data_IF_937947510625
#
_entry.id   IF_937947510625
#
_cell.length_a   1.000
_cell.length_b   1.000
_cell.length_c   1.000
_cell.angle_alpha   90.00
_cell.angle_beta   90.00
_cell.angle_gamma   90.00
#
_symmetry.space_group_name_H-M   'P 1'
#
loop_
_entity.id
_entity.type
_entity.pdbx_description
1 polymer ?
#
# COMPACT_ATOMS: atom_id res chain seq x y z
N UNK A 1 -3.19 14.77 17.89
CA UNK A 1 -3.60 16.53 17.74
C UNK A 1 -3.58 16.96 16.31
N UNK A 2 -5.05 17.30 16.04
CA UNK A 2 -5.65 16.66 14.64
C UNK A 2 -5.12 18.42 14.29
N UNK A 3 -4.46 18.69 13.01
CA UNK A 3 -4.28 20.09 12.33
C UNK A 3 -5.38 19.84 11.64
N UNK A 4 -6.55 20.78 12.21
CA UNK A 4 -7.66 21.44 11.17
C UNK A 4 -7.19 22.43 10.42
N UNK A 5 -7.28 22.06 8.97
CA UNK A 5 -7.27 22.98 7.88
C UNK A 5 -8.32 23.78 8.18
N UNK A 6 -7.99 25.12 8.81
CA UNK A 6 -9.10 26.73 9.22
C UNK A 6 -8.76 27.40 7.74
N UNK A 7 -9.50 28.10 7.41
CA UNK A 7 -9.14 29.14 5.97
C UNK A 7 -8.90 30.51 6.79
N UNK A 8 -7.40 30.71 6.83
CA UNK A 8 -6.99 32.33 7.20
C UNK A 8 -8.15 33.43 6.12
N UNK A 9 -8.16 33.88 6.55
CA UNK A 9 -9.25 35.40 6.07
C UNK A 9 -8.73 35.68 4.41
N UNK A 10 -9.03 35.80 3.53
CA UNK A 10 -8.26 36.53 2.99
C UNK A 10 -8.66 38.19 3.08
N UNK A 11 -7.36 39.18 3.08
CA UNK A 11 -6.90 40.34 3.03
C UNK A 11 -6.66 40.38 1.56
N UNK A 12 -7.49 41.89 1.45
CA UNK A 12 -7.46 41.90 -0.72
C UNK A 12 -5.88 42.54 -0.88
N UNK A 13 -5.54 41.30 -1.80
CA UNK A 13 -4.36 42.03 -2.51
C UNK A 13 -3.65 40.89 -3.53
N UNK A 14 -3.87 40.80 -4.63
CA UNK A 14 -3.04 39.74 -6.14
C UNK A 14 -3.72 38.68 -5.72
N UNK A 15 -3.75 37.92 -6.96
CA UNK A 15 -4.30 37.31 -7.45
C UNK A 15 -3.28 35.76 -7.97
N UNK A 16 -2.80 35.32 -6.72
CA UNK A 16 -1.77 34.28 -7.02
C UNK A 16 -2.96 33.19 -6.82
N UNK A 17 -2.33 32.06 -7.94
CA UNK A 17 -3.57 31.30 -7.66
C UNK A 17 -2.17 30.13 -6.91
N UNK A 18 -2.59 30.22 -5.66
CA UNK A 18 -2.04 29.35 -4.43
C UNK A 18 -2.30 27.38 -5.04
N UNK A 19 -1.85 27.09 -5.74
CA UNK A 19 -2.34 25.54 -5.82
C UNK A 19 -1.96 24.60 -4.29
N UNK A 20 -3.18 24.57 -3.60
CA UNK A 20 -3.46 23.63 -2.61
C UNK A 20 -2.65 22.75 -2.57
N UNK A 21 -1.58 22.06 -2.50
CA UNK A 21 -1.21 20.68 -3.13
C UNK A 21 -1.57 19.97 -1.39
N UNK A 22 -2.71 19.47 -1.52
CA UNK A 22 -3.48 18.18 -0.90
C UNK A 22 -2.12 17.15 -1.15
N UNK A 23 -0.94 17.00 -0.95
CA UNK A 23 -0.28 15.83 -0.70
C UNK A 23 -0.91 14.82 0.54
N UNK A 24 -1.72 14.21 0.56
CA UNK A 24 -2.60 13.40 1.64
C UNK A 24 -1.22 12.20 1.89
N UNK A 25 0.08 12.76 2.32
CA UNK A 25 0.97 11.98 2.70
C UNK A 25 0.66 11.22 4.11
N UNK A 26 0.56 9.98 3.89
CA UNK A 26 -0.22 8.92 5.16
C UNK A 26 1.04 9.21 6.18
N UNK A 27 0.87 9.59 7.19
CA UNK A 27 1.55 9.91 8.21
C UNK A 27 2.39 8.42 8.65
N UNK A 28 4.05 8.62 8.73
CA UNK A 28 4.66 7.68 9.03
C UNK A 28 4.30 6.69 10.40
N UNK A 29 4.00 6.93 11.14
CA UNK A 29 3.25 6.46 11.88
C UNK A 29 2.11 5.12 11.58
N UNK A 30 1.66 5.41 10.35
CA UNK A 30 0.41 4.52 10.38
C UNK A 30 1.38 3.66 8.73
N UNK A 31 2.65 3.64 8.46
CA UNK A 31 3.36 3.01 7.43
C UNK A 31 4.23 1.69 8.60
N UNK A 32 4.46 0.38 7.63
CA UNK A 32 5.67 0.21 8.22
C UNK A 32 6.78 0.44 8.12
N UNK A 33 8.22 -0.49 8.07
CA UNK A 33 9.41 -0.36 7.58
C UNK A 33 9.58 -0.22 5.99
N UNK A 34 8.82 -0.90 5.22
CA UNK A 34 8.98 -0.80 3.78
C UNK A 34 7.51 0.62 3.37
N UNK A 35 6.82 1.48 3.99
CA UNK A 35 6.16 2.33 3.77
C UNK A 35 4.85 1.92 3.01
N UNK A 36 4.66 0.70 3.47
CA UNK A 36 2.95 0.55 3.36
C UNK A 36 2.11 1.10 4.23
N UNK A 37 0.76 1.09 4.22
CA UNK A 37 0.07 1.46 5.19
C UNK A 37 -0.02 0.26 6.24
N UNK A 38 0.00 0.83 7.52
CA UNK A 38 -0.70 -0.22 8.40
C UNK A 38 -2.48 -0.07 8.73
N UNK A 39 -3.35 -0.94 9.33
CA UNK A 39 -4.71 -0.95 9.66
C UNK A 39 -5.31 -1.49 8.82
N UNK A 40 -6.24 -1.57 9.56
CA UNK A 40 -7.78 -2.34 8.54
C UNK A 40 -7.35 -3.73 8.18
N UNK A 41 -8.14 -4.15 7.36
CA UNK A 41 -8.27 -5.66 6.86
C UNK A 41 -7.28 -5.26 5.76
N UNK A 42 -6.12 -6.22 5.82
CA UNK A 42 -5.13 -6.45 5.23
C UNK A 42 -5.13 -7.47 4.52
N UNK A 43 -5.22 -7.77 3.50
CA UNK A 43 -4.58 -8.57 2.28
C UNK A 43 -3.36 -9.11 1.58
N UNK A 44 -3.16 -10.39 1.19
CA UNK A 44 -1.90 -10.75 1.26
C UNK A 44 -1.08 -10.09 0.47
N UNK A 45 -1.01 -8.74 -0.27
CA UNK A 45 -0.24 -7.75 -1.00
C UNK A 45 0.22 -6.80 0.12
N UNK A 46 -0.31 -6.45 1.45
CA UNK A 46 0.09 -5.99 2.57
C UNK A 46 0.69 -6.47 3.72
N UNK A 47 0.27 -7.45 3.77
CA UNK A 47 1.05 -8.50 4.74
C UNK A 47 2.21 -9.47 4.36
N UNK A 48 2.29 -9.87 3.15
CA UNK A 48 2.83 -11.08 2.32
C UNK A 48 3.46 -9.83 1.28
N UNK A 49 4.06 -8.93 1.54
CA UNK A 49 4.38 -8.06 0.63
C UNK A 49 5.91 -8.26 -0.02
N UNK A 50 5.69 -8.17 -1.85
CA UNK A 50 6.90 -8.16 -2.59
C UNK A 50 6.68 -6.43 -3.07
N UNK A 51 5.93 -5.53 -2.95
CA UNK A 51 6.16 -4.11 -3.41
C UNK A 51 5.66 -3.11 -2.20
N UNK A 52 6.15 -2.31 -2.65
CA UNK A 52 5.77 -0.77 -1.90
C UNK A 52 5.06 -0.25 -2.35
N UNK A 53 3.40 0.19 -2.33
CA UNK A 53 2.75 0.99 -2.67
C UNK A 53 2.67 2.04 -2.24
N UNK A 54 3.13 2.90 -3.69
CA UNK A 54 3.06 4.89 -3.68
C UNK A 54 1.41 5.28 -3.71
N UNK A 55 1.56 6.24 -2.96
CA UNK A 55 -0.10 7.36 -3.87
C UNK A 55 0.44 8.41 -3.05
N UNK A 56 0.05 9.56 -3.65
CA UNK A 56 -0.13 9.58 -5.06
C UNK A 56 1.22 9.72 -5.77
N UNK A 57 0.88 9.32 -7.04
CA UNK A 57 2.04 9.52 -8.49
C UNK A 57 2.09 11.10 -8.75
N UNK A 58 3.40 11.23 -9.44
CA UNK A 58 3.48 12.86 -9.89
C UNK A 58 3.11 12.88 -11.15
N UNK A 59 2.56 13.87 -11.57
CA UNK A 59 2.26 14.01 -13.29
C UNK A 59 1.34 14.87 -13.61
N UNK A 60 1.12 15.54 -14.85
CA UNK A 60 0.03 15.80 -15.38
C UNK A 60 -1.45 15.02 -14.97
N UNK A 61 -2.63 15.94 -15.03
CA UNK A 61 -4.04 15.41 -15.47
C UNK A 61 -4.24 13.99 -14.59
N UNK A 62 -4.29 12.89 -14.80
CA UNK A 62 -5.27 12.26 -14.32
C UNK A 62 -3.73 11.70 -13.42
N UNK A 63 -2.93 11.53 -13.85
CA UNK A 63 -1.55 10.45 -13.77
C UNK A 63 -1.18 11.00 -11.96
N UNK A 64 -1.62 12.03 -11.02
CA UNK A 64 -1.69 12.55 -9.51
C UNK A 64 -2.58 11.54 -9.13
N UNK A 65 -3.67 10.68 -9.49
CA UNK A 65 -4.75 10.07 -8.95
C UNK A 65 -4.43 9.09 -9.38
N UNK A 66 -3.83 8.42 -9.74
CA UNK A 66 -3.30 7.00 -9.78
C UNK A 66 -1.85 6.47 -9.13
N UNK A 67 -1.79 5.44 -8.07
CA UNK A 67 -0.62 5.16 -7.68
C UNK A 67 0.24 4.75 -8.13
N UNK A 68 1.57 3.94 -7.49
CA UNK A 68 2.62 2.81 -8.62
C UNK A 68 2.84 2.11 -7.57
N UNK A 69 3.63 0.73 -8.20
CA UNK A 69 4.34 0.07 -6.63
C UNK A 69 5.44 -0.59 -7.18
N UNK A 70 6.46 -0.05 -6.51
CA UNK A 70 8.20 -0.32 -6.30
C UNK A 70 8.13 -2.15 -5.76
N UNK A 71 8.72 -2.78 -6.81
CA UNK A 71 9.41 -4.04 -5.80
C UNK A 71 10.50 -4.06 -5.33
N UNK A 72 10.06 -4.09 -4.11
CA UNK A 72 11.19 -4.43 -2.89
C UNK A 72 12.76 -5.17 -3.13
N UNK A 73 14.03 -4.52 -2.49
CA UNK A 73 14.83 -5.41 -2.88
C UNK A 73 14.77 -6.70 -2.47
N UNK A 74 15.83 -7.76 -3.16
CA UNK A 74 16.12 -9.49 -2.92
C UNK A 74 16.77 -8.82 -1.70
N UNK A 75 17.63 -8.28 -1.33
CA UNK A 75 17.90 -8.28 0.20
C UNK A 75 16.91 -8.63 1.05
N UNK A 76 15.63 -7.22 0.97
CA UNK A 76 14.50 -7.24 1.79
C UNK A 76 13.65 -8.39 1.38
N UNK A 77 13.51 -9.07 1.00
CA UNK A 77 12.88 -10.55 0.44
C UNK A 77 13.15 -11.22 0.97
N UNK A 78 14.33 -11.77 1.06
CA UNK A 78 15.89 -12.77 1.56
C UNK A 78 15.23 -12.65 3.07
N UNK A 79 15.82 -11.91 3.52
CA UNK A 79 15.66 -10.72 5.20
C UNK A 79 13.80 -11.89 5.89
N UNK A 80 13.11 -11.06 4.89
CA UNK A 80 11.43 -10.95 5.07
C UNK A 80 10.86 -12.96 5.40
N UNK A 81 11.61 -13.04 4.29
CA UNK A 81 11.35 -14.55 3.95
C UNK A 81 12.17 -15.43 3.47
N UNK A 82 13.21 -15.45 3.43
CA UNK A 82 14.69 -16.43 4.04
C UNK A 82 14.35 -17.71 1.74
N UNK A 83 13.15 -17.93 1.47
CA UNK A 83 13.14 -18.53 0.23
C UNK A 83 11.82 -18.90 0.26
N UNK A 84 11.48 -19.19 -1.12
CA UNK A 84 10.14 -19.20 -2.01
C UNK A 84 9.46 -20.13 -0.86
N UNK A 85 9.16 -21.25 -0.59
CA UNK A 85 8.79 -22.24 0.13
C UNK A 85 8.18 -21.25 1.40
N UNK A 86 8.76 -20.65 2.21
CA UNK A 86 8.38 -19.77 3.09
C UNK A 86 7.55 -18.91 2.71
N UNK A 87 7.73 -17.91 1.38
CA UNK A 87 6.73 -17.28 1.20
C UNK A 87 5.70 -17.51 1.08
N UNK A 88 5.58 -18.71 -0.16
CA UNK A 88 4.37 -19.51 -0.04
C UNK A 88 3.79 -20.08 1.09
N UNK A 89 4.28 -20.42 1.88
CA UNK A 89 3.43 -20.39 3.68
C UNK A 89 2.98 -19.31 4.07
N UNK A 90 3.64 -18.42 3.99
CA UNK A 90 2.92 -17.06 4.44
C UNK A 90 1.62 -17.19 3.54
N UNK A 91 1.62 -16.65 2.26
CA UNK A 91 0.83 -16.47 1.60
C UNK A 91 -0.97 -17.11 1.51
N UNK A 92 -0.89 -18.74 1.69
CA UNK A 92 -1.22 -19.58 2.14
C UNK A 92 -1.99 -19.25 3.60
N UNK A 93 -0.85 -19.63 4.38
CA UNK A 93 -1.52 -19.25 6.30
C UNK A 93 -2.79 -17.49 6.31
N UNK A 94 -2.24 -16.30 5.61
CA UNK A 94 -2.62 -15.17 5.56
C UNK A 94 -4.25 -15.36 5.19
N UNK A 95 -4.05 -15.99 3.88
CA UNK A 95 -5.35 -16.44 3.00
C UNK A 95 -6.50 -17.00 3.74
N UNK A 96 -5.95 -17.65 4.70
CA UNK A 96 -6.52 -18.68 5.45
C UNK A 96 -7.17 -18.20 6.57
N UNK A 97 -6.58 -17.10 7.25
CA UNK A 97 -7.02 -16.22 7.93
C UNK A 97 -8.26 -15.32 7.34
N UNK A 98 -8.03 -14.56 6.33
CA UNK A 98 -8.95 -14.42 5.94
C UNK A 98 -10.29 -14.43 5.50
N UNK A 99 -10.34 -15.86 4.90
CA UNK A 99 -11.22 -16.91 4.77
C UNK A 99 -12.31 -17.63 6.11
N UNK A 100 -11.17 -17.61 6.94
CA UNK A 100 -11.97 -18.11 8.56
C UNK A 100 -12.63 -16.53 9.10
N UNK A 101 -12.23 -15.46 9.07
CA UNK A 101 -12.70 -14.54 9.48
C UNK A 101 -13.77 -13.62 8.40
N UNK A 102 -14.11 -14.34 7.35
CA UNK A 102 -15.34 -13.93 6.57
C UNK A 102 -14.72 -12.70 5.43
N UNK A 103 -13.24 -12.22 5.22
CA UNK A 103 -13.14 -11.00 4.61
C UNK A 103 -12.86 -11.48 3.45
N UNK A 104 -12.48 -13.09 3.15
CA UNK A 104 -11.93 -13.34 1.69
C UNK A 104 -13.03 -14.69 1.52
N UNK A 105 -13.44 -14.84 0.59
CA UNK A 105 -14.16 -15.76 -0.34
C UNK A 105 -13.66 -17.02 -0.98
N UNK A 106 -13.58 -18.00 -0.48
CA UNK A 106 -13.03 -19.23 -1.10
C UNK A 106 -12.88 -19.25 -2.27
N UNK A 107 -14.05 -19.64 -2.78
CA UNK A 107 -13.69 -19.74 -4.38
C UNK A 107 -12.95 -18.98 -5.76
N UNK A 108 -12.39 -17.58 -4.66
CA UNK A 108 -11.28 -16.93 -5.20
C UNK A 108 -9.30 -17.49 -4.78
N UNK A 109 -9.90 -18.31 -3.68
CA UNK A 109 -8.56 -18.28 -2.57
C UNK A 109 -7.59 -18.81 -3.70
N UNK A 110 -7.76 -19.98 -4.83
CA UNK A 110 -6.37 -20.50 -5.28
C UNK A 110 -6.19 -19.61 -6.63
N UNK A 111 -7.29 -18.67 -7.16
CA UNK A 111 -6.56 -17.60 -8.22
C UNK A 111 -5.23 -16.66 -7.28
N UNK A 112 -5.78 -16.40 -6.55
CA UNK A 112 -5.25 -15.45 -5.43
C UNK A 112 -3.66 -15.87 -4.56
N UNK A 113 -3.48 -17.29 -5.03
CA UNK A 113 -2.26 -17.79 -4.47
C UNK A 113 -1.10 -17.91 -5.40
N UNK A 114 -2.01 -18.60 -6.65
CA UNK A 114 -1.18 -18.49 -7.62
C UNK A 114 -0.62 -17.20 -8.86
N UNK A 115 -1.92 -16.21 -8.39
CA UNK A 115 -1.08 -14.78 -8.91
C UNK A 115 0.18 -14.43 -7.70
N UNK A 116 -0.11 -14.66 -6.50
CA UNK A 116 1.18 -14.05 -5.85
C UNK A 116 2.37 -14.91 -5.81
N UNK A 117 2.38 -16.26 -6.21
CA UNK A 117 3.48 -16.82 -6.40
C UNK A 117 3.94 -16.73 -7.74
N UNK A 118 3.25 -16.32 -8.99
CA UNK A 118 3.50 -15.97 -10.23
C UNK A 118 4.60 -14.60 -9.94
N UNK A 119 3.59 -13.26 -9.19
CA UNK A 119 4.66 -12.37 -8.91
C UNK A 119 6.06 -11.92 -7.71
N UNK A 120 6.43 -13.37 -6.80
CA UNK A 120 7.45 -14.09 -6.84
C UNK A 120 8.96 -13.95 -7.43
N UNK A 121 8.35 -14.76 -8.70
CA UNK A 121 9.44 -15.31 -9.18
C UNK A 121 9.70 -14.36 -10.89
N UNK A 122 8.74 -13.20 -11.01
CA UNK A 122 8.97 -12.14 -11.80
C UNK A 122 10.21 -11.70 -10.92
#
# INVERSE_FOLDING_TARGET
>A
MGRSCFPLRPTLASHSHRTVRCAATIPQAFQNEEVNAKGGVRTTYLDVRLYTYTIPNSGPGLCNQTGYQTRLPDEVLDKLYGNYGQYVSKVEHRLKELMDEGWFPKEYASGYVQRDLKAYKE
#
